data_IF_528561628832
#
_entry.id   IF_528561628832
#
_cell.length_a   1.000
_cell.length_b   1.000
_cell.length_c   1.000
_cell.angle_alpha   90.00
_cell.angle_beta   90.00
_cell.angle_gamma   90.00
#
_symmetry.space_group_name_H-M   'P 1'
#
loop_
_entity.id
_entity.type
_entity.pdbx_description
1 polymer ?
#
# COMPACT_ATOMS: atom_id res chain seq x y z
N UNK A 1 -33.49 9.24 13.26
CA UNK A 1 -31.75 9.75 12.78
C UNK A 1 -30.99 9.87 14.52
N UNK A 2 -31.34 10.57 15.31
CA UNK A 2 -30.28 10.86 15.84
C UNK A 2 -30.14 9.35 17.07
N UNK A 3 -30.97 8.44 17.21
CA UNK A 3 -30.79 6.91 18.04
C UNK A 3 -29.83 6.25 17.20
N UNK A 4 -30.25 6.69 15.93
CA UNK A 4 -29.45 5.40 14.71
C UNK A 4 -28.06 5.71 14.88
N UNK A 5 -27.17 6.90 15.26
CA UNK A 5 -26.11 7.59 14.97
C UNK A 5 -25.56 7.66 16.55
N UNK A 6 -26.22 7.21 17.75
CA UNK A 6 -25.74 7.23 18.57
C UNK A 6 -25.38 6.04 18.68
N UNK A 7 -26.23 4.88 18.17
CA UNK A 7 -25.65 3.16 18.45
C UNK A 7 -24.42 2.85 17.40
N UNK A 8 -24.27 3.36 16.28
CA UNK A 8 -23.12 3.43 15.40
C UNK A 8 -22.11 4.11 16.13
N UNK A 9 -22.02 4.88 16.70
CA UNK A 9 -20.98 5.61 16.94
C UNK A 9 -20.85 4.58 18.77
N UNK A 10 -21.49 4.44 19.12
CA UNK A 10 -21.17 3.17 20.62
C UNK A 10 -20.51 1.90 19.79
N UNK A 11 -20.81 1.25 19.09
CA UNK A 11 -20.89 0.23 18.29
C UNK A 11 -19.29 0.23 17.86
N UNK A 12 -18.60 1.21 17.41
CA UNK A 12 -17.34 1.26 16.63
C UNK A 12 -16.58 1.96 17.64
N UNK A 13 -16.88 2.67 18.82
CA UNK A 13 -16.49 3.47 20.19
C UNK A 13 -17.41 3.32 21.12
N UNK A 14 -17.26 2.02 22.24
CA UNK A 14 -17.65 2.10 23.33
C UNK A 14 -18.21 3.95 23.78
N UNK A 15 -19.08 4.46 24.04
CA UNK A 15 -19.33 5.66 25.38
C UNK A 15 -19.49 6.68 23.64
N UNK A 16 -18.81 6.70 22.56
CA UNK A 16 -19.41 7.56 21.81
C UNK A 16 -20.75 7.81 21.49
N UNK A 17 -21.49 7.25 21.69
CA UNK A 17 -23.36 7.46 21.01
C UNK A 17 -23.64 7.77 22.40
N UNK A 18 -23.32 8.19 23.98
CA UNK A 18 -23.78 8.73 25.12
C UNK A 18 -23.37 10.24 25.20
N UNK A 19 -21.83 10.15 24.52
CA UNK A 19 -21.49 11.80 24.28
C UNK A 19 -22.02 12.78 23.08
N UNK A 20 -22.80 11.86 22.14
CA UNK A 20 -23.15 12.40 21.21
C UNK A 20 -24.69 12.46 21.53
N UNK A 21 -25.20 11.77 22.48
CA UNK A 21 -26.67 12.18 23.32
C UNK A 21 -26.34 13.53 24.30
N UNK A 22 -25.30 14.06 24.62
CA UNK A 22 -24.95 14.57 25.42
C UNK A 22 -25.13 14.28 27.30
N UNK A 23 -24.85 13.02 26.85
CA UNK A 23 -23.56 12.55 28.48
C UNK A 23 -22.88 12.11 28.55
N UNK A 24 -22.14 13.37 28.92
CA UNK A 24 -20.32 12.81 28.34
C UNK A 24 -20.31 12.41 29.89
N UNK A 25 -20.20 12.67 31.11
CA UNK A 25 -20.03 11.53 32.55
C UNK A 25 -19.95 9.71 31.74
N UNK A 26 -21.25 9.86 31.46
CA UNK A 26 -21.42 8.07 31.65
C UNK A 26 -20.65 7.56 29.89
N UNK A 27 -20.25 8.38 28.88
CA UNK A 27 -19.73 8.24 27.90
C UNK A 27 -18.00 8.37 28.45
N UNK A 28 -17.96 9.12 28.69
CA UNK A 28 -15.91 8.85 29.03
C UNK A 28 -16.02 7.71 29.95
N UNK A 29 -16.84 7.10 31.17
CA UNK A 29 -17.10 5.95 31.46
C UNK A 29 -16.48 4.75 31.22
N UNK A 30 -18.21 4.68 29.81
CA UNK A 30 -17.49 3.72 28.86
C UNK A 30 -16.10 3.80 27.66
N UNK A 31 -15.83 4.84 27.88
CA UNK A 31 -14.69 4.54 27.32
C UNK A 31 -13.07 4.61 27.72
N UNK A 32 -12.86 5.30 28.81
CA UNK A 32 -11.99 5.29 29.89
C UNK A 32 -11.82 4.07 30.76
N UNK A 33 -13.17 3.27 31.35
CA UNK A 33 -12.61 2.36 32.04
C UNK A 33 -11.92 1.02 31.65
N UNK A 34 -12.74 0.48 30.39
CA UNK A 34 -12.07 -0.42 29.43
C UNK A 34 -10.29 -0.31 29.36
N UNK A 35 -10.27 0.96 29.33
CA UNK A 35 -8.66 0.79 28.55
C UNK A 35 -8.04 1.40 30.19
N UNK A 36 -8.96 1.48 31.08
CA UNK A 36 -7.66 1.41 32.63
C UNK A 36 -7.49 -0.72 32.72
N UNK A 37 -8.81 -1.28 32.55
CA UNK A 37 -9.10 -2.53 32.47
C UNK A 37 -8.29 -3.21 31.76
N UNK A 38 -7.80 -2.85 30.84
CA UNK A 38 -6.57 -3.40 29.64
C UNK A 38 -5.21 -3.87 30.15
N UNK A 39 -5.19 -2.73 31.20
CA UNK A 39 -3.14 -2.77 31.91
C UNK A 39 -3.51 -3.20 33.33
N UNK A 40 -4.55 -3.58 33.68
CA UNK A 40 -4.60 -4.17 35.07
C UNK A 40 -4.88 -5.29 35.27
N UNK A 41 -5.82 -6.33 34.43
CA UNK A 41 -6.44 -7.52 33.94
C UNK A 41 -5.37 -8.00 33.33
N UNK A 42 -5.20 -9.39 33.44
CA UNK A 42 -4.72 -10.40 32.79
C UNK A 42 -5.25 -11.17 31.75
N UNK A 43 -6.68 -10.01 31.22
CA UNK A 43 -7.37 -10.54 29.96
C UNK A 43 -7.09 -10.14 28.73
N UNK A 44 -6.82 -10.82 27.57
CA UNK A 44 -7.09 -9.98 26.32
C UNK A 44 -8.03 -8.86 26.00
N UNK A 45 -7.20 -7.96 25.58
CA UNK A 45 -7.68 -6.52 25.41
C UNK A 45 -8.94 -6.16 24.68
N UNK A 46 -8.99 -7.32 23.58
CA UNK A 46 -10.09 -7.59 22.86
C UNK A 46 -11.45 -7.90 23.55
N UNK A 47 -11.64 -8.93 24.76
CA UNK A 47 -13.03 -9.24 25.39
C UNK A 47 -13.26 -7.99 26.12
N UNK A 48 -12.09 -7.23 26.75
CA UNK A 48 -12.47 -5.86 27.53
C UNK A 48 -13.25 -4.91 26.92
N UNK A 49 -12.91 -4.77 25.79
CA UNK A 49 -13.10 -4.03 24.91
C UNK A 49 -14.84 -4.54 23.82
N UNK A 50 -14.97 -5.86 23.41
CA UNK A 50 -16.70 -6.56 23.32
C UNK A 50 -17.29 -6.66 24.14
N UNK A 51 -17.13 -6.52 25.79
CA UNK A 51 -17.79 -6.37 26.54
C UNK A 51 -18.19 -4.92 27.02
N UNK A 52 -17.75 -4.13 26.83
CA UNK A 52 -17.83 -2.59 26.71
C UNK A 52 -18.90 -2.25 25.97
N UNK A 53 -18.70 -2.39 24.67
CA UNK A 53 -19.02 -2.24 23.26
C UNK A 53 -20.97 -2.48 23.62
N UNK A 54 -20.90 -3.97 24.31
CA UNK A 54 -22.04 -4.76 24.56
C UNK A 54 -22.85 -3.99 25.90
N UNK A 55 -22.26 -3.61 26.61
CA UNK A 55 -22.58 -2.76 27.97
C UNK A 55 -23.26 -1.15 27.70
N UNK A 56 -22.26 -1.18 26.90
CA UNK A 56 -22.75 0.66 25.97
C UNK A 56 -23.91 0.39 25.21
N UNK A 57 -24.12 -0.37 24.62
CA UNK A 57 -25.09 -0.50 23.45
C UNK A 57 -26.12 -0.93 24.51
N UNK A 58 -26.09 -1.84 25.52
CA UNK A 58 -27.17 -2.04 26.61
C UNK A 58 -27.71 -0.64 26.94
N UNK A 59 -27.06 0.09 27.57
CA UNK A 59 -27.29 0.96 28.38
C UNK A 59 -27.99 2.27 27.55
N UNK A 60 -27.47 1.88 26.03
CA UNK A 60 -27.90 3.19 25.28
C UNK A 60 -29.24 2.70 24.94
N UNK A 61 -29.84 0.93 24.50
CA UNK A 61 -30.98 0.73 24.31
C UNK A 61 -32.10 0.71 25.23
N UNK A 62 -31.85 1.14 26.46
CA UNK A 62 -32.98 1.31 27.46
C UNK A 62 -32.80 2.70 27.63
N UNK A 63 -32.08 3.89 26.96
CA UNK A 63 -32.53 4.91 27.11
C UNK A 63 -33.04 5.10 26.00
N UNK A 64 -32.69 4.77 24.47
CA UNK A 64 -33.78 5.32 23.30
C UNK A 64 -35.11 5.02 23.95
N UNK A 65 -35.43 3.60 24.59
CA UNK A 65 -36.38 2.90 24.22
C UNK A 65 -37.64 3.56 25.40
N UNK A 66 -36.63 4.67 26.51
CA UNK A 66 -37.63 5.14 27.61
C UNK A 66 -38.27 6.50 26.96
N UNK A 67 -37.15 7.13 25.75
CA UNK A 67 -37.83 7.98 25.13
C UNK A 67 -38.92 7.87 23.89
N UNK A 68 -38.45 6.98 23.06
CA UNK A 68 -39.07 6.35 21.64
C UNK A 68 -39.68 5.49 21.59
N UNK A 69 -39.97 4.41 22.63
CA UNK A 69 -40.71 2.93 22.44
C UNK A 69 -39.63 1.97 22.66
N UNK A 70 -40.41 0.76 22.79
CA UNK A 70 -39.05 -0.40 22.53
C UNK A 70 -39.08 -0.97 20.71
N UNK A 71 -40.09 -0.89 19.95
CA UNK A 71 -39.95 -0.75 18.60
C UNK A 71 -39.22 -0.23 17.58
N UNK A 72 -39.05 1.37 18.06
CA UNK A 72 -37.94 2.03 17.33
C UNK A 72 -37.23 1.82 18.09
N UNK A 73 -36.60 1.96 19.40
CA UNK A 73 -35.07 1.67 19.49
C UNK A 73 -34.39 0.32 19.44
N UNK A 74 -35.46 -0.90 19.40
CA UNK A 74 -34.88 -1.90 18.10
C UNK A 74 -34.12 -2.13 16.94
N UNK A 75 -35.16 -1.39 16.31
CA UNK A 75 -35.30 -0.51 14.71
C UNK A 75 -33.63 -0.04 14.55
N UNK A 76 -33.52 0.68 15.83
CA UNK A 76 -32.93 2.05 15.33
C UNK A 76 -31.24 1.18 15.92
N UNK A 77 -31.19 -0.07 16.90
CA UNK A 77 -29.89 -0.96 17.23
C UNK A 77 -29.72 -2.04 16.38
N UNK A 78 -30.87 -2.78 15.57
CA UNK A 78 -30.44 -3.56 14.43
C UNK A 78 -29.76 -3.00 13.03
N UNK A 79 -30.63 -1.71 12.73
CA UNK A 79 -30.17 -1.06 11.93
C UNK A 79 -28.87 -0.36 11.58
N UNK A 80 -28.08 0.30 12.98
CA UNK A 80 -26.74 0.49 13.38
C UNK A 80 -25.83 -0.68 13.32
N UNK A 81 -26.26 -2.03 13.23
CA UNK A 81 -25.45 -3.12 13.43
C UNK A 81 -25.06 -3.55 12.17
N UNK A 82 -26.32 -3.68 11.50
CA UNK A 82 -26.03 -3.63 9.75
C UNK A 82 -25.17 -3.00 9.42
N UNK A 83 -25.23 -1.56 9.57
CA UNK A 83 -24.73 -0.73 9.08
C UNK A 83 -22.85 -0.73 9.50
N UNK A 84 -22.85 -1.13 11.04
CA UNK A 84 -21.12 -1.47 11.42
C UNK A 84 -20.43 -2.59 11.19
N UNK A 85 -21.51 -3.64 10.88
CA UNK A 85 -21.01 -4.99 10.58
C UNK A 85 -20.77 -5.37 9.41
N UNK A 86 -21.81 -4.63 8.38
CA UNK A 86 -21.81 -5.15 6.54
C UNK A 86 -21.26 -3.66 5.73
N UNK A 87 -21.97 -2.69 5.97
CA UNK A 87 -22.01 -1.44 5.18
C UNK A 87 -20.40 -1.26 5.77
N UNK A 88 -20.14 -0.68 6.71
CA UNK A 88 -18.66 0.18 6.81
C UNK A 88 -17.23 -0.75 6.41
N UNK A 89 -17.37 -2.09 6.72
CA UNK A 89 -16.38 -3.16 6.12
C UNK A 89 -16.06 -3.31 5.02
N UNK A 90 -17.72 -3.02 4.20
CA UNK A 90 -17.66 -3.25 2.22
C UNK A 90 -17.14 -2.21 1.54
N UNK A 91 -17.61 -0.81 2.30
CA UNK A 91 -17.22 0.13 2.44
C UNK A 91 -15.55 0.48 2.12
N UNK A 92 -14.72 0.33 2.75
CA UNK A 92 -13.55 0.53 3.76
C UNK A 92 -12.74 -1.26 2.47
N UNK A 93 -13.36 -2.19 2.55
CA UNK A 93 -12.87 -3.19 1.27
C UNK A 93 -12.95 -2.61 0.40
N UNK A 94 -14.11 -1.74 -0.24
CA UNK A 94 -13.80 -1.29 -1.68
C UNK A 94 -13.16 -0.33 -2.18
N UNK A 95 -12.33 0.42 -0.85
CA UNK A 95 -11.58 1.54 -0.98
C UNK A 95 -10.74 0.88 -1.34
N UNK A 96 -9.83 0.36 -0.28
CA UNK A 96 -8.76 -0.23 -0.19
C UNK A 96 -8.33 -1.20 -1.76
N UNK A 97 -9.54 -2.09 -2.04
CA UNK A 97 -9.10 -2.37 -3.10
C UNK A 97 -8.88 -1.58 -4.36
N UNK A 98 -9.86 -0.56 -4.22
CA UNK A 98 -9.19 0.64 -5.67
C UNK A 98 -8.27 1.33 -5.67
N UNK A 99 -7.63 1.51 -4.28
CA UNK A 99 -6.76 2.33 -3.86
C UNK A 99 -5.05 1.28 -4.43
N UNK A 100 -5.79 0.14 -4.05
CA UNK A 100 -4.16 -1.18 -4.31
C UNK A 100 -4.04 -1.17 -5.83
N UNK A 101 -5.35 -1.53 -6.30
CA UNK A 101 -5.25 -1.56 -8.12
C UNK A 101 -4.62 -0.40 -9.13
N UNK A 102 -4.96 0.88 -8.17
CA UNK A 102 -4.86 2.42 -8.51
C UNK A 102 -3.23 2.30 -8.35
N UNK A 103 -2.58 2.06 -7.40
CA UNK A 103 -1.18 2.27 -7.12
C UNK A 103 -0.45 1.62 -7.75
N UNK A 104 -0.68 0.20 -8.34
CA UNK A 104 -0.13 -0.80 -9.22
C UNK A 104 0.05 -0.14 -10.72
N UNK A 105 -1.21 0.21 -11.03
CA UNK A 105 -1.38 0.99 -12.57
C UNK A 105 -0.39 2.19 -12.39
N UNK A 106 -0.16 2.78 -11.17
CA UNK A 106 0.66 4.46 -11.54
C UNK A 106 1.96 4.06 -11.59
N UNK A 107 2.38 2.85 -10.45
CA UNK A 107 3.30 2.33 -10.22
C UNK A 107 4.30 1.87 -11.62
N UNK A 108 3.26 0.87 -12.54
CA UNK A 108 3.53 0.32 -13.56
C UNK A 108 4.07 0.47 -14.57
N UNK A 109 3.16 1.83 -14.84
CA UNK A 109 2.85 2.92 -16.28
C UNK A 109 3.95 3.71 -16.02
N UNK A 110 3.79 4.57 -15.12
CA UNK A 110 4.55 5.98 -14.82
C UNK A 110 6.04 5.79 -14.22
N UNK A 111 5.66 4.82 -12.71
CA UNK A 111 7.14 4.97 -12.04
C UNK A 111 8.28 4.51 -12.57
N UNK A 112 7.80 2.92 -12.76
CA UNK A 112 8.77 2.09 -13.58
C UNK A 112 9.25 2.52 -14.68
N UNK A 113 8.73 2.84 -15.26
CA UNK A 113 9.64 3.43 -16.83
C UNK A 113 10.54 4.68 -16.35
N UNK A 114 10.09 5.29 -15.94
CA UNK A 114 10.93 7.02 -15.55
C UNK A 114 12.84 5.88 -14.61
N UNK A 115 11.84 5.32 -13.71
CA UNK A 115 13.26 4.53 -12.91
C UNK A 115 14.35 3.44 -13.90
N UNK A 116 13.42 3.11 -14.84
CA UNK A 116 14.54 1.84 -15.68
C UNK A 116 15.32 3.44 -16.84
N UNK A 117 14.89 3.82 -17.46
CA UNK A 117 15.45 4.75 -18.28
C UNK A 117 16.18 5.59 -17.41
N UNK A 118 16.51 6.07 -16.02
CA UNK A 118 17.66 5.96 -15.40
C UNK A 118 18.33 5.48 -15.05
N UNK A 119 18.33 4.18 -14.65
CA UNK A 119 18.73 2.89 -14.50
C UNK A 119 19.78 2.68 -15.71
N UNK A 120 18.95 2.49 -16.74
CA UNK A 120 20.10 2.56 -18.15
C UNK A 120 20.96 3.25 -18.04
N UNK A 121 20.55 4.38 -18.31
CA UNK A 121 21.69 5.66 -18.25
C UNK A 121 22.86 5.00 -17.44
N UNK A 122 22.85 4.78 -15.83
CA UNK A 122 23.35 4.59 -15.48
C UNK A 122 24.55 3.27 -15.58
N UNK A 123 23.75 1.99 -15.96
CA UNK A 123 24.10 0.65 -16.48
C UNK A 123 25.30 1.32 -17.78
N UNK A 124 24.67 2.02 -18.41
CA UNK A 124 25.51 2.63 -20.23
C UNK A 124 26.86 3.42 -19.60
N UNK A 125 27.05 4.18 -18.82
CA UNK A 125 27.71 4.84 -17.84
C UNK A 125 28.87 4.04 -17.76
N UNK A 126 28.19 2.86 -17.06
CA UNK A 126 29.37 1.63 -16.57
C UNK A 126 29.66 1.44 -17.99
N UNK A 127 28.94 0.57 -18.61
CA UNK A 127 29.46 -0.02 -19.46
C UNK A 127 30.36 0.62 -20.08
N UNK A 128 30.38 2.05 -20.76
CA UNK A 128 31.53 2.18 -21.42
C UNK A 128 32.56 2.75 -20.30
N UNK A 129 32.56 2.67 -19.46
CA UNK A 129 33.83 2.62 -18.22
C UNK A 129 34.77 1.57 -18.47
N UNK A 130 33.53 0.12 -18.82
CA UNK A 130 34.57 -0.87 -18.38
C UNK A 130 35.39 -0.92 -19.66
N UNK A 131 34.59 -0.82 -20.97
CA UNK A 131 34.40 -0.54 -21.87
C UNK A 131 36.24 0.09 -22.52
N UNK A 132 36.34 1.01 -21.76
CA UNK A 132 37.69 2.14 -22.20
C UNK A 132 38.84 1.39 -21.23
N UNK A 133 37.92 1.05 -20.18
CA UNK A 133 39.73 0.67 -19.43
C UNK A 133 39.70 -1.05 -19.68
N UNK A 134 39.17 -1.60 -20.13
CA UNK A 134 39.33 -3.25 -20.78
C UNK A 134 39.91 -3.34 -22.18
N UNK A 135 39.35 -2.24 -23.24
CA UNK A 135 39.45 -2.64 -24.45
C UNK A 135 38.70 -3.19 -25.03
N UNK A 136 37.68 -3.54 -24.20
CA UNK A 136 36.78 -4.98 -24.95
C UNK A 136 35.17 -4.75 -24.50
N UNK A 137 33.98 -5.36 -25.20
CA UNK A 137 33.04 -5.54 -24.79
C UNK A 137 32.97 -7.21 -23.46
N UNK A 138 32.01 -6.62 -22.37
CA UNK A 138 31.74 -7.52 -21.99
C UNK A 138 31.08 -8.87 -22.89
N UNK A 139 31.36 -10.12 -22.93
CA UNK A 139 30.69 -11.15 -23.03
C UNK A 139 29.38 -11.47 -22.99
N UNK A 140 29.19 -11.00 -21.57
CA UNK A 140 27.68 -11.61 -20.92
C UNK A 140 27.56 -10.35 -20.10
N UNK A 141 25.55 -9.96 -20.42
CA UNK A 141 25.57 -8.73 -19.36
C UNK A 141 25.57 -9.44 -17.41
N UNK A 142 25.18 -10.89 -17.53
CA UNK A 142 25.53 -10.67 -16.03
C UNK A 142 26.26 -11.16 -15.19
N UNK A 143 27.61 -11.53 -16.24
CA UNK A 143 28.35 -11.51 -15.79
C UNK A 143 29.37 -9.84 -14.99
N UNK A 144 29.49 -9.14 -16.37
CA UNK A 144 29.37 -7.83 -15.75
C UNK A 144 29.04 -7.47 -14.62
N UNK A 145 27.21 -7.30 -14.43
CA UNK A 145 27.00 -7.13 -13.51
C UNK A 145 26.89 -7.89 -12.11
N UNK A 146 27.80 -8.31 -11.96
CA UNK A 146 27.93 -9.91 -10.96
C UNK A 146 29.46 -8.99 -10.53
N UNK A 147 29.93 -8.34 -11.56
CA UNK A 147 31.16 -8.32 -10.80
C UNK A 147 31.23 -7.15 -9.60
N UNK A 148 30.13 -6.57 -9.23
CA UNK A 148 29.80 -5.65 -8.21
C UNK A 148 28.49 -6.30 -7.69
N UNK A 149 28.37 -6.51 -6.05
CA UNK A 149 27.07 -6.77 -5.50
C UNK A 149 26.11 -5.06 -5.32
N UNK A 150 26.42 -4.50 -5.36
CA UNK A 150 25.86 -2.94 -5.82
C UNK A 150 24.68 -3.01 -7.06
N UNK A 151 25.34 -3.73 -7.96
CA UNK A 151 24.66 -3.93 -9.15
C UNK A 151 23.74 -5.13 -9.43
N UNK A 152 23.46 -5.43 -8.50
CA UNK A 152 22.81 -7.16 -8.24
C UNK A 152 21.00 -6.85 -8.99
N UNK A 153 20.77 -5.46 -8.65
CA UNK A 153 19.75 -4.70 -9.34
C UNK A 153 19.36 -4.39 -10.88
N UNK A 154 20.70 -4.37 -11.01
CA UNK A 154 20.65 -3.98 -12.83
C UNK A 154 20.70 -4.92 -13.69
N UNK A 155 20.14 -6.43 -13.18
CA UNK A 155 19.95 -7.29 -13.98
C UNK A 155 18.59 -7.24 -14.70
N UNK A 156 17.52 -6.59 -13.61
CA UNK A 156 16.14 -7.07 -13.96
C UNK A 156 16.12 -5.13 -14.36
N UNK A 157 14.79 -5.18 -15.53
CA UNK A 157 14.22 -3.78 -15.09
C UNK A 157 13.15 -3.86 -13.85
N UNK A 158 12.39 -2.29 -13.86
CA UNK A 158 11.32 -2.24 -13.02
C UNK A 158 10.45 -2.71 -12.84
N UNK A 159 9.87 -3.90 -13.78
CA UNK A 159 9.42 -5.06 -14.01
C UNK A 159 9.20 -6.21 -13.92
N UNK A 160 11.09 -6.50 -13.11
CA UNK A 160 11.58 -7.89 -12.91
C UNK A 160 11.80 -8.70 -14.54
N UNK A 161 11.84 -8.00 -15.49
CA UNK A 161 12.00 -8.73 -16.96
C UNK A 161 13.74 -8.53 -17.17
N UNK A 162 14.46 -9.40 -17.16
CA UNK A 162 15.85 -9.27 -17.82
C UNK A 162 16.39 -8.18 -18.79
N UNK A 163 17.22 -7.55 -18.83
CA UNK A 163 17.95 -6.89 -19.77
C UNK A 163 18.68 -7.33 -20.81
N UNK A 164 18.15 -6.76 -22.58
CA UNK A 164 18.52 -7.68 -23.35
C UNK A 164 19.51 -6.91 -24.07
N UNK A 165 21.09 -7.20 -23.69
CA UNK A 165 22.21 -6.76 -23.99
C UNK A 165 22.89 -7.16 -25.51
N UNK A 166 23.07 -6.45 -26.31
CA UNK A 166 23.73 -6.48 -27.71
C UNK A 166 25.12 -5.48 -27.92
N UNK A 167 25.94 -6.50 -28.73
CA UNK A 167 26.87 -5.42 -29.20
C UNK A 167 26.94 -5.56 -30.68
N UNK A 168 27.21 -4.37 -30.88
CA UNK A 168 27.32 -3.79 -32.82
C UNK A 168 28.63 -3.59 -32.79
N UNK A 169 29.10 -3.20 -34.49
CA UNK A 169 30.95 -2.57 -34.47
C UNK A 169 31.75 -1.69 -33.33
N UNK A 170 30.17 -0.62 -33.63
CA UNK A 170 30.70 0.40 -32.64
C UNK A 170 30.38 0.82 -31.65
N UNK A 171 29.47 -0.65 -30.85
CA UNK A 171 29.13 0.24 -29.57
C UNK A 171 28.24 -1.17 -28.77
N UNK A 172 26.65 -0.74 -28.48
CA UNK A 172 26.21 -1.31 -28.06
C UNK A 172 24.47 -1.30 -27.59
N UNK A 173 23.76 -2.35 -27.52
CA UNK A 173 22.38 -1.57 -27.24
C UNK A 173 21.75 -2.53 -26.18
N UNK A 174 21.47 -1.53 -25.35
CA UNK A 174 20.99 -2.30 -23.96
C UNK A 174 18.94 -2.13 -23.91
N UNK A 175 18.31 -3.03 -23.99
CA UNK A 175 16.77 -3.01 -24.23
C UNK A 175 16.10 -3.43 -22.88
N UNK A 176 15.48 -3.15 -22.56
CA UNK A 176 13.95 -3.17 -21.33
C UNK A 176 12.73 -3.87 -22.52
N UNK A 177 12.33 -4.99 -21.75
CA UNK A 177 11.04 -5.51 -22.48
C UNK A 177 9.77 -4.73 -21.43
N UNK A 178 10.11 -4.05 -21.14
CA UNK A 178 8.75 -2.50 -20.69
C UNK A 178 7.82 -3.76 -19.94
N UNK A 179 6.43 -3.05 -19.94
CA UNK A 179 6.03 -3.23 -18.93
C UNK A 179 5.13 -4.79 -19.20
N UNK A 180 4.95 -5.11 -20.66
CA UNK A 180 4.71 -6.88 -21.07
C UNK A 180 5.27 -7.46 -21.20
N UNK A 181 6.56 -7.52 -21.17
CA UNK A 181 7.99 -8.13 -20.45
C UNK A 181 7.96 -9.38 -22.12
N UNK A 182 7.79 -8.61 -23.32
CA UNK A 182 7.59 -9.19 -24.72
C UNK A 182 8.49 -7.93 -25.43
N UNK A 183 10.35 -8.76 -25.65
CA UNK A 183 11.02 -7.86 -26.10
C UNK A 183 10.14 -7.60 -27.93
N UNK A 184 10.84 -6.55 -28.56
CA UNK A 184 10.42 -6.56 -29.97
C UNK A 184 8.82 -5.57 -30.11
N UNK A 185 8.25 -5.10 -28.99
CA UNK A 185 6.77 -4.32 -28.78
C UNK A 185 7.41 -2.87 -28.95
N UNK A 186 5.87 -2.31 -28.59
CA UNK A 186 6.18 -0.56 -28.35
C UNK A 186 6.54 -0.22 -27.39
N UNK A 187 6.44 -0.98 -26.13
CA UNK A 187 7.00 -0.34 -24.73
C UNK A 187 8.41 -0.91 -24.61
N UNK A 188 8.70 -1.43 -25.20
CA UNK A 188 10.00 -1.33 -25.30
C UNK A 188 10.89 -0.32 -24.77
N UNK A 189 12.50 -0.13 -23.77
CA UNK A 189 12.78 1.02 -23.80
C UNK A 189 14.54 0.61 -24.10
N UNK A 190 14.81 1.90 -25.07
CA UNK A 190 15.99 1.07 -25.82
C UNK A 190 16.88 2.08 -25.88
N UNK A 191 18.52 1.82 -25.09
CA UNK A 191 19.44 2.65 -24.89
C UNK A 191 20.54 2.32 -25.73
N UNK A 192 21.14 3.22 -26.89
CA UNK A 192 22.28 2.59 -27.63
C UNK A 192 23.24 3.89 -27.38
N UNK A 193 24.82 2.86 -27.69
CA UNK A 193 25.85 3.92 -27.07
C UNK A 193 26.61 3.27 -28.50
N UNK A 194 27.72 4.73 -28.67
CA UNK A 194 28.70 4.32 -29.53
C UNK A 194 29.76 4.61 -29.11
N UNK A 195 30.95 3.95 -28.73
CA UNK A 195 32.01 3.74 -28.00
C UNK A 195 33.22 4.41 -28.59
N UNK A 196 33.39 5.53 -29.15
CA UNK A 196 34.87 6.36 -29.63
C UNK A 196 35.76 5.81 -28.85
N UNK A 197 36.71 5.30 -29.14
CA UNK A 197 37.99 4.97 -28.70
C UNK A 197 38.98 5.96 -28.99
N UNK A 198 38.67 7.29 -29.55
CA UNK A 198 39.52 8.82 -29.96
C UNK A 198 39.59 9.65 -28.63
N UNK A 199 38.97 9.85 -27.56
CA UNK A 199 38.98 10.15 -26.45
C UNK A 199 39.44 9.43 -25.11
N UNK A 200 40.79 9.64 -25.00
CA UNK A 200 41.79 8.92 -23.95
C UNK A 200 43.21 9.43 -24.27
N UNK A 201 43.07 11.03 -24.52
CA UNK A 201 44.17 11.77 -24.27
C UNK A 201 43.83 13.04 -23.47
N UNK A 202 44.56 13.26 -22.12
CA UNK A 202 44.01 14.03 -21.35
C UNK A 202 43.29 13.96 -19.76
#
# INVERSE_FOLDING_TARGET
MKSIFSFIFSAVVPGLGHVYLKKYAIGCAFFFIPLLCAFILPIPNQYIYLFAVIMSLTDLYFRVEKVSGTKKALVSLLFSLVIVLIIIPVIFYLFFLTAYNGSQYVTNKYLNNDHTKDEMMKIEKALVKYIHRNNEYPSDFMNFVNRKPIWKSWAYDSWDNPYRYKVNEDGFILISAGLDGVFDTKDDIRVTSKVNYQTSVD
#
